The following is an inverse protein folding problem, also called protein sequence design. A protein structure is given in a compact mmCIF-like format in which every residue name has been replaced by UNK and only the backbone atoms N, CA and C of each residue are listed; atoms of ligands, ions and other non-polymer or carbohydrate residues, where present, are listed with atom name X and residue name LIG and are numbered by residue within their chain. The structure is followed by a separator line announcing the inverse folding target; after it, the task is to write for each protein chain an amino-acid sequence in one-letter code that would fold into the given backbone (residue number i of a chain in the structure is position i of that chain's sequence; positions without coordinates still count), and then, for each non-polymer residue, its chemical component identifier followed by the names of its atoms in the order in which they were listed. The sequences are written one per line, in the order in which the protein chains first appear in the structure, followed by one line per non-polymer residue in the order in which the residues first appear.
data_IF_312447079325
#
_entry.id   IF_312447079325
#
_cell.length_a   1.000
_cell.length_b   1.000
_cell.length_c   1.000
_cell.angle_alpha   90.00
_cell.angle_beta   90.00
_cell.angle_gamma   90.00
#
_symmetry.space_group_name_H-M   'P 1'
#
loop_
_entity.id
_entity.type
_entity.pdbx_description
1 polymer ?
#
# COMPACT_ATOMS: atom_id res chain seq x y z
N UNK A 1 -1.28 -65.11 9.89
CA UNK A 1 -1.06 -64.94 11.42
C UNK A 1 0.30 -64.25 11.44
N UNK A 2 0.36 -63.09 11.30
CA UNK A 2 0.82 -62.27 13.04
C UNK A 2 1.83 -62.11 13.60
N UNK A 3 2.49 -61.44 13.37
CA UNK A 3 3.93 -61.31 14.24
C UNK A 3 4.25 -60.25 14.46
N UNK A 4 3.99 -58.82 15.24
CA UNK A 4 4.64 -57.52 14.79
C UNK A 4 5.81 -57.11 15.50
N UNK A 5 6.34 -56.84 14.68
CA UNK A 5 7.98 -55.85 14.97
C UNK A 5 7.55 -54.57 15.09
N UNK A 6 8.08 -54.12 16.44
CA UNK A 6 7.89 -52.67 16.98
C UNK A 6 9.27 -52.26 17.14
N UNK A 7 9.39 -51.16 16.30
CA UNK A 7 10.47 -50.34 16.81
C UNK A 7 9.37 -49.05 16.84
N UNK A 8 10.39 -48.68 18.31
CA UNK A 8 10.23 -47.59 19.21
C UNK A 8 10.45 -46.14 18.09
N UNK A 9 9.83 -45.24 18.15
CA UNK A 9 10.33 -44.08 17.47
C UNK A 9 10.18 -42.99 18.74
N UNK A 10 10.88 -42.77 19.21
CA UNK A 10 10.94 -41.78 20.69
C UNK A 10 9.91 -40.29 19.79
N UNK A 11 9.40 -39.67 19.86
CA UNK A 11 8.45 -38.72 19.96
C UNK A 11 9.71 -37.43 20.27
N UNK A 12 10.56 -37.11 19.00
CA UNK A 12 10.99 -35.56 19.43
C UNK A 12 10.43 -34.67 18.71
N UNK A 13 9.72 -33.93 20.03
CA UNK A 13 8.76 -33.01 19.66
C UNK A 13 9.89 -31.72 19.40
N UNK A 14 10.37 -31.64 18.06
CA UNK A 14 10.78 -30.50 18.08
C UNK A 14 9.61 -28.94 17.62
N UNK A 15 10.25 -28.41 18.98
CA UNK A 15 9.12 -27.15 19.21
C UNK A 15 10.21 -26.42 17.83
N UNK A 16 9.11 -26.81 16.64
CA UNK A 16 9.15 -25.08 15.69
C UNK A 16 8.93 -24.21 15.85
N UNK A 17 9.77 -22.96 16.39
CA UNK A 17 9.79 -21.61 16.93
C UNK A 17 9.21 -20.97 15.54
N UNK A 18 7.80 -20.90 15.72
CA UNK A 18 7.27 -19.97 14.50
C UNK A 18 7.76 -18.65 14.90
N UNK A 19 8.86 -17.92 13.73
CA UNK A 19 9.47 -16.83 14.19
C UNK A 19 7.88 -15.97 13.59
N UNK A 20 6.87 -15.59 14.04
CA UNK A 20 6.15 -14.93 12.94
C UNK A 20 6.69 -13.16 13.56
N UNK A 21 7.24 -12.81 11.84
CA UNK A 21 6.99 -11.71 11.85
C UNK A 21 5.57 -11.01 10.99
N UNK A 22 5.51 -9.74 12.14
CA UNK A 22 4.05 -9.04 11.12
C UNK A 22 4.44 -8.84 10.03
N UNK A 23 3.68 -8.68 8.95
CA UNK A 23 3.59 -8.24 7.63
C UNK A 23 3.99 -6.62 7.57
N UNK A 24 4.89 -6.51 6.46
CA UNK A 24 5.32 -4.91 6.58
C UNK A 24 5.65 -4.59 4.73
N UNK A 25 4.66 -3.32 4.04
CA UNK A 25 5.09 -2.91 2.91
C UNK A 25 4.97 -1.79 2.76
N UNK A 26 5.80 -1.03 1.88
CA UNK A 26 5.64 0.52 1.56
C UNK A 26 5.48 0.61 -0.24
N UNK A 27 4.63 0.79 -0.91
CA UNK A 27 4.75 1.21 -2.30
C UNK A 27 4.64 2.76 -2.38
N UNK A 28 4.70 3.48 -3.60
CA UNK A 28 4.30 4.54 -4.26
C UNK A 28 4.41 4.07 -6.14
N UNK A 29 3.19 4.86 -6.79
CA UNK A 29 3.11 4.70 -7.75
C UNK A 29 2.33 6.30 -8.42
N UNK A 30 3.13 6.94 -9.03
CA UNK A 30 2.85 7.81 -10.11
C UNK A 30 3.22 7.69 -11.22
N UNK A 31 2.08 8.52 -12.18
CA UNK A 31 1.81 8.41 -13.45
C UNK A 31 1.38 9.64 -13.91
N UNK A 32 2.13 10.14 -14.73
CA UNK A 32 2.22 11.57 -15.04
C UNK A 32 2.05 11.54 -17.06
N UNK A 33 0.76 11.32 -17.86
CA UNK A 33 1.23 11.05 -19.20
C UNK A 33 0.42 12.46 -19.94
N UNK A 34 1.26 13.02 -20.42
CA UNK A 34 0.86 13.85 -21.15
C UNK A 34 -0.23 13.98 -22.48
N UNK A 35 0.22 12.88 -22.85
CA UNK A 35 -0.18 11.90 -24.15
C UNK A 35 -1.95 11.54 -24.25
N UNK A 36 -2.33 10.85 -23.19
CA UNK A 36 -3.51 10.56 -22.48
C UNK A 36 -3.92 11.23 -21.78
N UNK A 37 -3.39 12.22 -21.23
CA UNK A 37 -3.59 13.30 -20.11
C UNK A 37 -4.20 12.32 -18.83
N UNK A 38 -3.38 11.62 -18.88
CA UNK A 38 -3.97 10.45 -17.08
C UNK A 38 -2.54 10.97 -16.11
N UNK A 39 -2.82 11.63 -15.12
CA UNK A 39 -2.25 11.84 -13.50
C UNK A 39 -3.14 11.30 -12.81
N UNK A 40 -1.89 10.07 -12.17
CA UNK A 40 -2.56 9.18 -10.72
C UNK A 40 -1.64 9.64 -9.99
N UNK A 41 -1.66 9.34 -8.79
CA UNK A 41 -1.12 8.83 -7.73
C UNK A 41 -1.31 8.07 -6.40
N UNK A 42 -0.33 7.27 -5.95
CA UNK A 42 -0.35 6.14 -5.11
C UNK A 42 0.17 6.02 -4.12
N UNK A 43 0.56 5.88 -2.67
CA UNK A 43 1.14 5.36 -1.84
C UNK A 43 0.25 4.57 -0.62
N UNK A 44 0.97 3.32 -0.18
CA UNK A 44 0.38 2.72 0.94
C UNK A 44 1.27 2.33 1.60
N UNK A 45 0.88 1.84 2.65
CA UNK A 45 2.07 1.25 3.65
C UNK A 45 1.12 0.30 4.90
N UNK A 46 1.54 -0.45 5.12
CA UNK A 46 1.62 -1.62 6.26
C UNK A 46 1.91 -1.87 7.28
N UNK A 47 1.51 -1.75 8.10
CA UNK A 47 2.30 -2.34 9.05
C UNK A 47 1.64 -3.32 9.85
N UNK A 48 2.11 -4.50 10.19
CA UNK A 48 1.49 -5.40 10.45
C UNK A 48 -0.12 -5.50 10.68
N UNK A 49 -1.35 -4.89 10.83
CA UNK A 49 -2.85 -5.07 10.65
C UNK A 49 -3.59 -3.97 10.47
N UNK A 50 -2.24 -2.57 10.39
CA UNK A 50 -2.73 -1.45 10.03
C UNK A 50 -2.09 -0.89 8.46
N UNK A 51 -2.91 -1.11 7.87
CA UNK A 51 -2.95 -0.03 6.44
C UNK A 51 -3.03 1.24 6.73
N UNK A 52 -2.13 2.06 5.70
CA UNK A 52 -2.15 3.89 5.63
C UNK A 52 -2.38 3.80 4.23
N UNK A 53 -3.08 4.75 3.74
CA UNK A 53 -2.47 5.13 2.04
C UNK A 53 -3.32 6.30 1.70
N UNK A 54 -3.15 7.10 0.63
CA UNK A 54 -4.05 7.78 -0.39
C UNK A 54 -4.03 7.24 -1.68
N UNK A 55 -4.60 7.96 -2.59
CA UNK A 55 -4.59 7.76 -3.77
C UNK A 55 -5.61 9.00 -4.39
N UNK A 56 -4.79 9.56 -5.89
CA UNK A 56 -5.01 10.52 -6.04
C UNK A 56 -5.16 10.49 -7.50
N UNK A 57 -6.62 11.01 -8.23
CA UNK A 57 -6.35 10.77 -9.80
C UNK A 57 -6.83 12.37 -10.25
N UNK A 58 -6.50 12.76 -11.44
CA UNK A 58 -7.21 13.56 -12.35
C UNK A 58 -8.56 13.13 -13.12
N UNK A 59 -9.54 13.67 -12.68
CA UNK A 59 -10.99 13.07 -13.66
C UNK A 59 -11.39 14.03 -14.75
N UNK A 60 -11.47 13.13 -15.57
CA UNK A 60 -12.68 13.62 -16.66
C UNK A 60 -13.08 15.17 -16.88
N UNK A 61 -13.82 15.77 -15.84
CA UNK A 61 -14.22 17.22 -15.62
C UNK A 61 -13.30 18.09 -15.07
N UNK A 62 -11.75 17.74 -14.96
CA UNK A 62 -10.88 18.40 -14.61
C UNK A 62 -10.33 18.79 -13.15
N UNK A 63 -11.20 18.15 -12.55
CA UNK A 63 -11.40 18.22 -10.78
C UNK A 63 -10.18 17.28 -10.40
N UNK A 64 -9.52 16.73 -9.05
CA UNK A 64 -8.90 16.08 -8.54
C UNK A 64 -9.83 15.35 -7.19
N UNK A 65 -9.80 13.94 -6.96
CA UNK A 65 -9.81 13.11 -6.45
C UNK A 65 -8.78 12.91 -5.55
N UNK A 66 -9.19 12.60 -4.52
CA UNK A 66 -7.78 12.60 -3.32
C UNK A 66 -9.02 11.90 -2.51
N UNK A 67 -8.35 10.44 -1.93
CA UNK A 67 -8.44 9.81 -1.06
C UNK A 67 -7.92 9.13 0.01
N UNK A 68 -7.93 9.44 0.86
CA UNK A 68 -7.18 8.93 2.15
C UNK A 68 -7.86 8.05 3.00
N UNK A 69 -7.11 6.86 3.28
CA UNK A 69 -7.52 5.50 3.68
C UNK A 69 -6.93 5.06 5.22
N UNK A 70 -7.55 4.66 5.78
CA UNK A 70 -6.53 3.75 6.95
C UNK A 70 -7.69 2.21 7.01
N UNK A 71 -7.22 1.29 7.17
CA UNK A 71 -7.64 0.00 8.27
C UNK A 71 -7.20 -0.54 8.65
N UNK A 72 -7.95 -0.44 9.88
CA UNK A 72 -7.22 -1.55 11.05
C UNK A 72 -8.04 -2.99 11.64
N UNK A 73 -7.86 -3.81 12.17
CA UNK A 73 -8.79 -4.44 13.26
C UNK A 73 -9.69 -3.93 14.00
N UNK A 74 -9.77 -2.44 14.39
CA UNK A 74 -10.43 -2.41 15.95
C UNK A 74 -11.56 -1.27 14.93
N UNK A 75 -10.89 -0.81 13.92
CA UNK A 75 -11.91 0.34 13.29
C UNK A 75 -12.50 -0.16 11.72
N UNK A 76 -11.85 -0.63 11.57
CA UNK A 76 -12.59 -1.70 10.19
C UNK A 76 -11.47 -0.14 9.20
N UNK A 77 -11.80 -0.64 7.96
CA UNK A 77 -11.74 0.54 6.86
C UNK A 77 -12.72 2.01 7.39
N UNK A 78 -11.91 2.81 6.73
CA UNK A 78 -11.45 4.40 6.69
C UNK A 78 -11.74 5.21 5.19
N UNK A 79 -11.99 5.86 5.15
CA UNK A 79 -12.08 6.69 3.93
C UNK A 79 -12.47 7.98 4.15
N UNK A 80 -11.39 9.12 3.42
CA UNK A 80 -11.88 10.44 3.58
C UNK A 80 -11.58 11.13 2.10
N UNK A 81 -12.47 11.41 1.57
CA UNK A 81 -12.63 11.76 0.00
C UNK A 81 -12.84 13.18 -0.02
N UNK A 82 -11.93 13.84 -0.75
CA UNK A 82 -11.35 15.05 -0.66
C UNK A 82 -11.86 15.35 -2.97
N UNK A 83 -12.45 16.48 -3.30
CA UNK A 83 -12.89 16.71 -4.40
C UNK A 83 -12.09 18.37 -4.24
N UNK A 84 -11.08 18.53 -5.02
CA UNK A 84 -10.69 19.94 -5.64
C UNK A 84 -10.72 20.31 -6.95
N UNK A 85 -11.90 21.28 -6.78
CA UNK A 85 -11.90 22.23 -8.23
C UNK A 85 -10.91 22.62 -9.39
N UNK A 86 -11.39 22.53 -10.61
CA UNK A 86 -10.59 23.15 -12.04
C UNK A 86 -9.35 23.94 -11.43
N UNK A 87 -9.54 24.84 -10.34
CA UNK A 87 -9.03 25.97 -10.33
C UNK A 87 -7.77 25.72 -9.26
N UNK A 88 -7.72 24.81 -8.67
CA UNK A 88 -6.83 24.03 -7.85
C UNK A 88 -5.83 23.16 -8.65
N UNK A 89 -6.35 22.86 -10.07
CA UNK A 89 -5.28 21.94 -10.83
C UNK A 89 -3.84 22.34 -10.54
N UNK A 90 -3.46 23.92 -10.87
CA UNK A 90 -2.45 23.99 -11.63
C UNK A 90 -1.91 23.99 -10.03
N UNK A 91 -1.92 24.01 -8.69
CA UNK A 91 -1.12 23.37 -7.55
C UNK A 91 -1.26 21.39 -7.35
N UNK A 92 -1.82 20.85 -8.19
CA UNK A 92 -1.79 19.52 -8.25
C UNK A 92 -0.33 19.11 -9.06
N UNK A 93 0.55 19.72 -9.80
CA UNK A 93 1.41 19.70 -10.04
C UNK A 93 2.70 19.62 -8.89
N UNK A 94 2.63 20.67 -8.38
CA UNK A 94 3.60 20.65 -7.01
C UNK A 94 3.22 19.68 -6.20
N UNK A 95 2.21 19.28 -6.12
CA UNK A 95 2.36 17.35 -4.91
C UNK A 95 2.80 16.29 -5.51
N UNK A 96 2.97 16.25 -6.96
CA UNK A 96 3.19 15.37 -7.56
C UNK A 96 4.89 15.43 -8.16
N UNK A 97 5.45 16.46 -8.60
CA UNK A 97 6.86 16.77 -8.87
C UNK A 97 7.94 16.91 -7.54
N UNK A 98 7.28 17.17 -6.42
CA UNK A 98 8.04 16.87 -5.23
C UNK A 98 8.83 15.34 -5.03
N UNK A 99 8.21 14.52 -5.30
CA UNK A 99 9.17 13.50 -5.36
C UNK A 99 9.44 12.91 -6.62
N UNK A 100 8.99 13.37 -7.65
CA UNK A 100 9.77 13.07 -8.64
C UNK A 100 11.31 13.97 -8.95
N UNK A 101 10.95 15.02 -8.74
CA UNK A 101 12.24 16.43 -8.81
C UNK A 101 13.07 15.58 -7.70
N UNK A 102 12.70 15.41 -6.85
CA UNK A 102 14.01 14.62 -5.78
C UNK A 102 14.16 13.44 -6.12
N UNK A 103 14.09 12.84 -7.04
CA UNK A 103 14.63 11.13 -7.93
C UNK A 103 15.53 11.69 -8.63
N UNK A 104 15.38 13.02 -9.02
CA UNK A 104 16.10 13.48 -10.31
C UNK A 104 17.43 14.90 -9.69
N UNK A 105 17.38 14.71 -7.99
CA UNK A 105 18.73 15.12 -7.63
C UNK A 105 19.39 14.51 -7.23
N UNK A 106 19.00 13.05 -7.25
CA UNK A 106 20.48 12.00 -6.58
C UNK A 106 20.53 11.22 -7.68
N UNK A 107 20.43 11.70 -9.02
CA UNK A 107 22.11 10.67 -10.22
C UNK A 107 22.58 11.62 -10.36
#
# INVERSE_FOLDING_TARGET
QTGGLVPQTAGQHHKHQMYYSPPHYSFDVAVNDPKTGEVRNQHETRNGDMVKGFYALKEADGTIREVHYTADKKNGFNAVVKKKGILCFEQFFDFFDFKILCSSLYL
#
